data_IF_676217601341
#
_entry.id   IF_676217601341
#
_cell.length_a   1.000
_cell.length_b   1.000
_cell.length_c   1.000
_cell.angle_alpha   90.00
_cell.angle_beta   90.00
_cell.angle_gamma   90.00
#
_symmetry.space_group_name_H-M   'P 1'
#
loop_
_entity.id
_entity.type
_entity.pdbx_description
1 polymer ?
#
# COMPACT_ATOMS: atom_id res chain seq x y z
N UNK A 1 2.51 8.71 8.85
CA UNK A 1 1.64 7.41 8.41
C UNK A 1 0.56 7.63 8.05
N UNK A 2 -0.02 7.03 6.88
CA UNK A 2 -1.28 6.87 6.63
C UNK A 2 -1.94 5.66 6.52
N UNK A 3 -2.95 6.16 7.39
CA UNK A 3 -4.13 4.88 7.01
C UNK A 3 -5.51 5.32 6.55
N UNK A 4 -5.75 4.04 6.18
CA UNK A 4 -7.30 4.09 5.61
C UNK A 4 -8.23 3.18 6.23
N UNK A 5 -9.14 2.86 7.23
CA UNK A 5 -9.76 2.05 7.72
C UNK A 5 -11.14 2.13 6.50
N UNK A 6 -11.82 1.50 6.21
CA UNK A 6 -12.98 0.71 5.57
C UNK A 6 -13.71 -0.22 6.17
N UNK A 7 -15.16 0.24 6.69
CA UNK A 7 -16.16 -0.52 7.47
C UNK A 7 -17.43 -1.13 6.20
N UNK A 8 -17.78 -2.12 6.08
CA UNK A 8 -18.87 -2.28 5.11
C UNK A 8 -20.27 -1.87 6.05
N UNK A 9 -21.18 -1.17 5.20
CA UNK A 9 -22.13 -0.60 5.88
C UNK A 9 -23.17 -1.74 5.85
N UNK A 10 -23.43 -2.57 4.63
CA UNK A 10 -24.63 -3.36 4.54
C UNK A 10 -24.12 -4.59 3.85
N UNK A 11 -24.16 -5.66 4.05
CA UNK A 11 -24.24 -6.70 2.85
C UNK A 11 -22.77 -7.15 3.46
N UNK A 12 -21.91 -7.35 1.94
CA UNK A 12 -20.80 -8.01 1.93
C UNK A 12 -20.30 -7.19 0.49
N UNK A 13 -20.30 -5.90 0.65
CA UNK A 13 -19.58 -5.34 -0.47
C UNK A 13 -18.71 -5.28 -1.32
N UNK A 14 -18.68 -5.57 -2.79
CA UNK A 14 -17.07 -5.61 -3.37
C UNK A 14 -16.22 -4.70 -3.27
N UNK A 15 -15.00 -4.65 -3.08
CA UNK A 15 -14.11 -3.80 -2.98
C UNK A 15 -12.33 -3.96 -3.93
N UNK A 16 -12.09 -2.86 -4.59
CA UNK A 16 -10.71 -3.15 -4.64
C UNK A 16 -10.22 -2.00 -4.56
N UNK A 17 -9.10 -2.70 -4.15
CA UNK A 17 -7.86 -1.77 -3.37
C UNK A 17 -6.33 -1.62 -4.85
N UNK A 18 -5.71 -0.39 -4.72
CA UNK A 18 -5.18 -0.16 -5.77
C UNK A 18 -4.00 0.66 -5.26
N UNK A 19 -2.32 0.08 -5.21
CA UNK A 19 -1.57 0.97 -4.28
C UNK A 19 -0.08 0.88 -5.43
N UNK A 20 -0.42 2.54 -6.05
CA UNK A 20 0.81 2.37 -6.98
C UNK A 20 1.76 3.66 -6.06
N UNK A 21 2.43 3.33 -5.43
CA UNK A 21 3.25 4.21 -4.89
C UNK A 21 4.50 4.67 -6.18
N UNK A 22 5.06 6.25 -5.69
CA UNK A 22 5.60 6.54 -6.75
C UNK A 22 6.94 7.16 -6.23
N UNK A 23 8.05 6.72 -6.18
CA UNK A 23 9.36 6.94 -5.66
C UNK A 23 10.34 7.44 -6.65
N UNK A 24 10.70 8.94 -5.88
CA UNK A 24 11.18 9.81 -6.81
C UNK A 24 10.64 10.02 -7.92
N UNK A 25 11.04 11.68 -8.76
CA UNK A 25 10.25 11.93 -9.57
C UNK A 25 10.54 11.34 -11.23
N UNK A 26 11.44 9.96 -11.15
CA UNK A 26 12.14 9.43 -12.21
C UNK A 26 10.49 8.07 -11.83
N UNK A 27 10.12 7.42 -12.90
CA UNK A 27 9.06 6.76 -13.09
C UNK A 27 9.53 4.82 -12.62
N UNK A 28 10.24 5.09 -11.96
CA UNK A 28 11.12 3.79 -11.05
C UNK A 28 10.04 2.82 -10.58
N UNK A 29 9.56 1.90 -11.25
CA UNK A 29 8.96 0.50 -10.65
C UNK A 29 9.66 -0.06 -9.45
N UNK A 30 9.21 -0.02 -8.71
CA UNK A 30 9.34 -0.63 -6.81
C UNK A 30 9.68 -2.03 -7.24
N UNK A 31 11.04 -2.26 -6.66
CA UNK A 31 10.80 -3.99 -6.20
C UNK A 31 9.61 -4.24 -5.15
N UNK A 32 8.88 -5.05 -5.28
CA UNK A 32 7.65 -5.77 -4.46
C UNK A 32 8.31 -7.31 -3.76
N UNK A 33 7.72 -7.43 -2.22
CA UNK A 33 8.47 -8.00 -1.18
C UNK A 33 6.91 -8.22 -0.43
N UNK A 34 6.99 -9.76 -0.39
CA UNK A 34 5.37 -10.26 0.11
C UNK A 34 5.75 -10.60 1.09
N UNK A 35 5.20 -10.53 2.06
CA UNK A 35 4.94 -11.37 3.59
C UNK A 35 3.37 -11.68 3.93
N UNK A 36 3.06 -12.10 5.01
CA UNK A 36 1.82 -12.82 5.53
C UNK A 36 0.81 -11.54 5.43
N UNK A 37 1.20 -10.73 6.31
CA UNK A 37 0.32 -9.14 6.20
C UNK A 37 0.71 -8.83 5.79
N UNK A 38 2.25 -8.00 4.99
CA UNK A 38 2.58 -7.04 4.23
C UNK A 38 2.88 -6.85 3.33
N UNK A 39 3.09 -5.40 2.43
CA UNK A 39 3.53 -5.90 1.06
C UNK A 39 4.89 -4.33 1.50
N UNK A 40 5.63 -4.89 0.97
CA UNK A 40 7.32 -3.96 1.23
C UNK A 40 7.41 -3.53 -0.46
N UNK A 41 7.23 -1.97 -0.75
CA UNK A 41 7.28 -1.48 -2.26
C UNK A 41 8.88 -0.97 -1.64
N UNK A 42 9.85 -1.30 -2.59
CA UNK A 42 11.53 -1.07 -2.18
C UNK A 42 11.95 -0.29 -3.22
N UNK A 43 12.59 0.88 -3.01
CA UNK A 43 13.53 1.37 -4.04
C UNK A 43 14.56 1.92 -3.38
N UNK A 44 15.99 2.14 -4.45
CA UNK A 44 16.90 2.18 -3.95
C UNK A 44 17.19 3.39 -2.54
N UNK A 45 16.16 4.81 -2.81
CA UNK A 45 16.27 5.88 -1.56
C UNK A 45 15.28 5.24 -0.65
N UNK A 46 14.13 4.81 -0.81
CA UNK A 46 13.30 4.17 0.57
C UNK A 46 12.40 3.18 0.52
N UNK A 47 11.86 2.91 1.34
CA UNK A 47 11.31 1.58 1.32
C UNK A 47 9.44 1.77 1.95
N UNK A 48 8.41 1.75 1.21
CA UNK A 48 7.25 2.32 1.85
C UNK A 48 6.62 0.62 2.38
N UNK A 49 6.05 -0.02 3.27
CA UNK A 49 5.19 -1.21 3.80
C UNK A 49 3.77 -0.39 4.17
N UNK A 50 3.08 -1.27 2.91
CA UNK A 50 1.64 -1.29 3.49
C UNK A 50 1.46 -2.40 4.20
N UNK A 51 1.03 -2.27 5.30
CA UNK A 51 0.31 -3.36 6.20
C UNK A 51 -1.25 -3.55 6.07
N UNK A 52 -1.63 -4.90 5.84
CA UNK A 52 -2.94 -4.98 6.06
C UNK A 52 -3.98 -5.73 6.43
N UNK A 53 -5.47 -6.05 6.75
CA UNK A 53 -5.98 -7.52 7.10
C UNK A 53 -6.64 -8.50 6.20
N UNK A 54 -6.65 -7.63 4.92
CA UNK A 54 -6.97 -7.72 3.72
C UNK A 54 -6.24 -9.16 3.04
N UNK A 55 -6.44 -10.58 2.24
CA UNK A 55 -5.55 -11.08 1.79
C UNK A 55 -4.38 -10.29 0.74
N UNK A 56 -3.46 -10.33 0.74
CA UNK A 56 -2.51 -9.51 0.09
C UNK A 56 -2.22 -10.17 -1.56
N UNK A 57 -2.64 -10.81 -1.95
CA UNK A 57 -2.75 -11.26 -3.18
C UNK A 57 -4.13 -10.41 -4.22
N UNK A 58 -5.05 -10.21 -3.65
CA UNK A 58 -5.94 -9.63 -4.01
C UNK A 58 -5.47 -7.79 -4.60
N UNK A 59 -4.49 -7.71 -3.60
CA UNK A 59 -3.60 -6.26 -3.48
C UNK A 59 -2.97 -5.80 -4.69
N UNK A 60 -1.84 -7.16 -4.66
CA UNK A 60 -1.30 -7.24 -5.68
C UNK A 60 -1.42 -7.48 -6.73
N UNK A 61 -2.81 -8.51 -7.42
CA UNK A 61 -3.08 -8.61 -8.65
C UNK A 61 -4.20 -7.71 -9.08
N UNK A 62 -4.42 -6.47 -8.16
CA UNK A 62 -5.73 -5.63 -8.41
C UNK A 62 -7.07 -6.30 -8.56
N UNK A 63 -7.08 -6.98 -7.48
CA UNK A 63 -8.53 -8.03 -8.13
C UNK A 63 -9.51 -7.87 -7.49
N UNK A 64 -10.68 -7.56 -7.45
CA UNK A 64 -11.92 -7.23 -6.57
C UNK A 64 -12.65 -8.20 -5.56
N UNK A 65 -12.80 -8.15 -4.65
CA UNK A 65 -12.96 -8.83 -3.78
C UNK A 65 -14.29 -8.69 -2.09
N UNK A 66 -14.86 -9.67 -2.00
CA UNK A 66 -16.32 -9.25 -1.41
C UNK A 66 -15.54 -9.30 0.57
N UNK A 67 -16.12 -8.22 1.39
CA UNK A 67 -15.35 -7.90 2.52
C UNK A 67 -16.52 -7.84 3.68
N UNK A 68 -16.62 -8.84 4.77
CA UNK A 68 -17.71 -9.05 5.71
C UNK A 68 -17.45 -8.40 6.63
N UNK A 69 -15.80 -7.31 7.11
CA UNK A 69 -15.26 -7.15 8.64
C UNK A 69 -14.96 -5.74 8.13
N UNK A 70 -14.28 -4.80 9.74
CA UNK A 70 -13.64 -3.85 9.33
C UNK A 70 -12.55 -4.57 8.72
N UNK A 71 -11.77 -3.58 7.52
CA UNK A 71 -10.85 -3.55 6.79
C UNK A 71 -9.38 -2.39 6.94
N UNK A 72 -8.86 -2.50 7.75
CA UNK A 72 -7.34 -1.48 8.15
C UNK A 72 -6.53 -1.49 7.12
N UNK A 73 -6.41 -0.66 6.13
CA UNK A 73 -5.17 -0.52 5.46
C UNK A 73 -3.99 0.40 6.42
N UNK A 74 -3.09 0.29 6.38
CA UNK A 74 -1.31 1.07 6.89
C UNK A 74 -0.67 1.34 5.91
N UNK A 75 -0.25 2.58 5.27
CA UNK A 75 0.95 2.82 4.86
C UNK A 75 2.01 3.01 5.92
N UNK A 76 3.14 2.67 5.84
CA UNK A 76 4.33 3.56 6.43
C UNK A 76 5.10 3.33 6.26
N UNK A 77 5.76 4.53 5.85
CA UNK A 77 7.46 4.44 4.85
C UNK A 77 8.38 5.44 5.73
N UNK A 78 9.68 5.44 5.58
CA UNK A 78 10.70 6.00 6.26
C UNK A 78 10.80 6.75 4.63
N UNK A 79 10.24 7.97 4.97
CA UNK A 79 10.91 9.07 4.12
C UNK A 79 12.65 9.61 4.97
N UNK A 80 13.53 9.12 4.07
CA UNK A 80 14.67 10.27 4.30
C UNK A 80 14.35 11.43 3.74
N UNK A 81 14.68 12.73 4.85
CA UNK A 81 13.94 14.00 3.74
C UNK A 81 14.67 14.38 2.96
N UNK A 82 13.96 14.64 2.32
CA UNK A 82 14.34 15.80 1.10
C UNK A 82 14.90 16.54 1.18
N UNK A 83 16.19 16.47 1.00
CA UNK A 83 17.55 18.01 1.29
C UNK A 83 17.20 18.12 -0.29
N UNK A 84 16.15 19.58 -0.71
CA UNK A 84 16.35 20.74 -1.42
C UNK A 84 17.73 20.56 -2.10
N UNK A 85 18.56 20.59 -3.11
CA UNK A 85 19.33 20.31 -3.64
C UNK A 85 19.45 22.09 -4.00
N UNK A 86 20.10 23.12 -3.46
CA UNK A 86 20.62 24.26 -3.40
C UNK A 86 21.18 24.32 -4.35
N UNK A 87 20.85 25.34 -5.21
CA UNK A 87 21.40 26.29 -6.37
C UNK A 87 20.96 25.16 -8.26
#
# INVERSE_FOLDING_TARGET
>A
MIVRRIRPVQGCPRLLIWLRPRFENSGLKPYITIGSNHIRYVSPAQTLRLTTNATISYIIEEHPFSFSTVLSTCCWGVTKAFRPASR
#
